data_IF_874368721105
#
_entry.id   IF_874368721105
#
_cell.length_a   1.000
_cell.length_b   1.000
_cell.length_c   1.000
_cell.angle_alpha   90.00
_cell.angle_beta   90.00
_cell.angle_gamma   90.00
#
_symmetry.space_group_name_H-M   'P 1'
#
loop_
_entity.id
_entity.type
_entity.pdbx_description
1 polymer ?
#
# COMPACT_ATOMS: atom_id res chain seq x y z
N UNK A 1 5.19 8.25 -12.12
CA UNK A 1 4.00 7.54 -11.89
C UNK A 1 4.66 6.42 -10.47
N UNK A 2 4.99 6.87 -9.30
CA UNK A 2 5.95 6.11 -8.46
C UNK A 2 4.83 6.26 -7.24
N UNK A 3 2.97 6.85 -6.93
CA UNK A 3 3.02 6.97 -5.64
C UNK A 3 2.93 5.93 -4.51
N UNK A 4 1.59 5.56 -3.94
CA UNK A 4 0.77 4.63 -3.02
C UNK A 4 2.26 3.61 -2.91
N UNK A 5 2.86 3.12 -3.30
CA UNK A 5 3.89 1.34 -3.41
C UNK A 5 5.31 1.81 -2.56
N UNK A 6 5.66 2.79 -2.25
CA UNK A 6 6.94 3.75 -1.47
C UNK A 6 7.03 3.02 -0.33
N UNK A 7 5.34 3.07 0.33
CA UNK A 7 4.88 3.07 1.39
C UNK A 7 5.41 2.04 2.47
N UNK A 8 4.65 0.86 1.58
CA UNK A 8 4.84 -0.58 2.28
C UNK A 8 6.41 -0.80 1.94
N UNK A 9 7.27 -0.20 1.31
CA UNK A 9 8.78 -0.40 0.84
C UNK A 9 9.12 0.00 2.29
N UNK A 10 9.26 1.28 2.74
CA UNK A 10 9.85 2.51 3.78
C UNK A 10 9.01 1.77 5.83
N UNK A 11 8.05 1.35 5.35
CA UNK A 11 7.43 0.39 6.59
C UNK A 11 8.53 -0.86 7.07
N UNK A 12 9.05 -1.07 6.06
CA UNK A 12 9.88 -2.35 6.31
C UNK A 12 11.50 -1.87 6.97
N UNK A 13 11.86 -0.74 5.90
CA UNK A 13 13.40 -0.22 6.84
C UNK A 13 13.63 -0.02 8.42
N UNK A 14 12.41 -0.02 8.68
CA UNK A 14 12.62 0.41 10.21
C UNK A 14 12.20 -0.76 10.95
N UNK A 15 11.92 -1.94 10.49
CA UNK A 15 11.71 -3.13 11.12
C UNK A 15 12.89 -3.83 11.14
N UNK A 16 13.98 -3.53 10.81
CA UNK A 16 15.37 -4.54 11.15
C UNK A 16 15.53 -4.62 12.44
N UNK A 17 14.75 -3.67 13.48
CA UNK A 17 15.32 -4.29 15.31
C UNK A 17 13.98 -5.27 15.37
N UNK A 18 13.24 -5.75 14.75
CA UNK A 18 12.47 -7.20 14.90
C UNK A 18 12.70 -8.24 13.83
N UNK A 19 14.14 -8.72 13.69
CA UNK A 19 14.19 -10.41 12.62
C UNK A 19 14.20 -11.28 14.15
N UNK A 20 13.33 -12.01 14.51
CA UNK A 20 13.63 -13.02 14.71
C UNK A 20 14.02 -14.15 13.79
N UNK A 21 15.29 -14.57 13.58
CA UNK A 21 15.90 -15.39 12.61
C UNK A 21 15.14 -16.84 13.48
N UNK A 22 14.76 -17.18 13.37
CA UNK A 22 14.57 -18.97 13.43
C UNK A 22 15.36 -19.69 12.44
N UNK A 23 17.09 -20.16 13.33
CA UNK A 23 17.69 -20.81 12.57
C UNK A 23 19.16 -19.91 12.08
N UNK A 24 20.00 -19.80 12.41
CA UNK A 24 21.04 -19.83 12.50
C UNK A 24 21.92 -19.01 14.20
N UNK A 25 22.27 -19.66 15.21
CA UNK A 25 22.69 -19.12 15.91
C UNK A 25 24.05 -17.50 16.07
N UNK A 26 24.25 -17.76 15.39
CA UNK A 26 25.34 -16.78 14.38
C UNK A 26 24.93 -15.44 14.46
N UNK A 27 23.62 -15.69 13.73
CA UNK A 27 22.99 -14.26 13.49
C UNK A 27 21.92 -14.08 14.68
N UNK A 28 21.62 -15.33 15.82
CA UNK A 28 20.54 -14.58 16.98
C UNK A 28 21.24 -13.92 17.78
N UNK A 29 22.66 -13.55 18.01
CA UNK A 29 22.88 -12.27 18.52
C UNK A 29 23.50 -10.78 18.14
N UNK A 30 22.62 -10.09 18.64
CA UNK A 30 23.30 -8.93 19.05
C UNK A 30 21.67 -7.71 19.36
N UNK A 31 21.90 -7.85 20.72
CA UNK A 31 21.25 -6.72 20.97
C UNK A 31 20.53 -5.18 20.18
N UNK A 32 20.27 -3.95 20.88
CA UNK A 32 19.99 -2.82 20.54
C UNK A 32 20.73 -2.40 19.26
N UNK A 33 20.06 -2.07 17.86
CA UNK A 33 20.45 -1.82 17.05
C UNK A 33 21.35 -1.39 16.27
N UNK A 34 22.47 -2.05 15.82
CA UNK A 34 23.89 -1.11 15.13
C UNK A 34 23.63 0.38 14.71
N UNK A 35 24.39 1.12 14.81
CA UNK A 35 25.22 2.23 14.21
C UNK A 35 24.32 2.41 12.47
N UNK A 36 24.20 1.54 11.92
CA UNK A 36 23.89 1.74 10.00
C UNK A 36 22.36 1.38 10.41
N UNK A 37 21.95 0.62 11.51
CA UNK A 37 20.48 0.47 11.80
C UNK A 37 19.90 1.63 11.96
N UNK A 38 20.12 1.95 12.89
CA UNK A 38 19.65 3.65 13.34
C UNK A 38 19.86 4.39 12.27
N UNK A 39 20.91 4.58 11.16
CA UNK A 39 20.80 5.58 10.39
C UNK A 39 19.93 5.21 9.27
N UNK A 40 19.65 4.14 9.25
CA UNK A 40 18.04 3.58 8.36
C UNK A 40 17.44 4.07 9.05
N UNK A 41 16.70 3.76 10.19
CA UNK A 41 15.81 4.29 11.01
C UNK A 41 15.41 5.84 11.40
N UNK A 42 16.74 6.39 11.19
CA UNK A 42 16.29 8.01 10.74
C UNK A 42 16.75 8.74 9.58
N UNK A 43 17.50 7.79 8.67
CA UNK A 43 16.53 8.54 6.98
C UNK A 43 15.48 7.75 6.35
N UNK A 44 14.92 7.31 7.44
CA UNK A 44 13.18 6.52 6.60
C UNK A 44 12.50 7.74 7.34
N UNK A 45 12.92 7.99 9.17
CA UNK A 45 11.69 8.98 9.54
C UNK A 45 12.40 10.35 8.96
N UNK A 46 13.39 10.87 8.16
CA UNK A 46 13.23 11.97 7.97
C UNK A 46 12.92 12.24 6.37
N UNK A 47 13.10 10.66 5.78
CA UNK A 47 12.51 11.02 4.36
C UNK A 47 11.22 10.71 4.42
N UNK A 48 10.29 9.84 5.35
CA UNK A 48 8.78 9.81 5.71
C UNK A 48 7.97 10.78 6.40
N UNK A 49 8.06 11.61 6.39
CA UNK A 49 7.08 13.16 7.19
C UNK A 49 5.94 12.84 6.94
N UNK A 50 4.92 12.10 7.59
CA UNK A 50 3.45 11.95 7.82
C UNK A 50 2.96 13.71 6.80
N UNK A 51 2.14 13.88 6.61
CA UNK A 51 1.16 12.77 5.42
C UNK A 51 2.77 12.39 4.08
N UNK A 52 2.59 10.92 3.78
CA UNK A 52 3.32 10.88 2.21
C UNK A 52 2.61 10.91 1.49
N UNK A 53 3.40 11.96 0.65
CA UNK A 53 2.83 12.19 -0.79
C UNK A 53 3.07 11.37 -2.04
N UNK A 54 2.04 11.44 -2.76
CA UNK A 54 2.63 10.46 -4.02
C UNK A 54 2.07 11.50 -5.24
N UNK A 55 2.79 11.28 -6.27
CA UNK A 55 2.53 11.84 -7.68
C UNK A 55 1.28 10.87 -8.44
N UNK A 56 1.29 11.56 -9.66
CA UNK A 56 -0.24 10.64 -10.25
C UNK A 56 0.56 9.44 -11.06
N UNK A 57 -1.08 8.81 -10.65
CA UNK A 57 -0.76 7.37 -11.58
C UNK A 57 -2.40 6.75 -12.26
N UNK A 58 -2.34 6.25 -13.04
CA UNK A 58 -3.49 5.96 -13.50
C UNK A 58 -4.04 4.05 -13.06
N UNK A 59 -4.97 3.46 -12.81
CA UNK A 59 -5.48 2.78 -12.68
C UNK A 59 -6.61 1.89 -13.57
N UNK A 60 -6.44 1.57 -14.39
CA UNK A 60 -7.22 0.61 -15.31
C UNK A 60 -8.01 -0.28 -14.91
N UNK A 61 -9.75 -0.16 -15.01
CA UNK A 61 -10.78 -0.86 -14.65
C UNK A 61 -10.30 -1.99 -14.54
N UNK A 62 -10.64 -2.67 -13.49
CA UNK A 62 -10.60 -4.54 -13.09
C UNK A 62 -12.07 -4.89 -13.86
N UNK A 63 -11.93 -6.61 -13.63
CA UNK A 63 -12.94 -7.58 -14.28
C UNK A 63 -14.56 -7.61 -13.44
N UNK A 64 -14.51 -6.78 -12.98
CA UNK A 64 -15.41 -6.92 -11.46
C UNK A 64 -17.24 -6.01 -11.57
N UNK A 65 -17.92 -5.89 -10.80
CA UNK A 65 -18.98 -5.50 -11.14
C UNK A 65 -18.52 -3.63 -10.69
N UNK A 66 -17.69 -3.17 -10.46
CA UNK A 66 -17.28 -2.08 -10.31
C UNK A 66 -15.88 -1.89 -11.43
N UNK A 67 -15.97 -1.73 -12.55
CA UNK A 67 -15.32 -1.25 -13.71
C UNK A 67 -14.89 0.36 -13.94
N UNK A 68 -14.21 0.24 -13.33
CA UNK A 68 -13.90 2.02 -13.09
C UNK A 68 -12.46 2.22 -13.82
N UNK A 69 -11.99 3.26 -14.81
CA UNK A 69 -10.51 3.78 -14.88
C UNK A 69 -10.10 5.02 -14.48
N UNK A 70 -9.11 4.58 -13.20
CA UNK A 70 -8.97 6.29 -12.00
C UNK A 70 -7.79 6.80 -12.69
N UNK A 71 -7.71 7.76 -12.82
CA UNK A 71 -6.53 9.13 -12.62
C UNK A 71 -6.54 9.58 -11.18
N UNK A 72 -5.29 9.45 -10.68
CA UNK A 72 -5.24 9.63 -9.48
C UNK A 72 -4.28 10.60 -9.02
N UNK A 73 -4.55 11.78 -8.20
CA UNK A 73 -3.56 12.87 -8.18
C UNK A 73 -2.98 13.31 -7.27
N UNK A 74 -2.21 13.74 -6.68
CA UNK A 74 -2.10 14.47 -5.26
C UNK A 74 -2.39 13.69 -4.03
N UNK A 75 -2.33 12.40 -3.99
CA UNK A 75 -2.37 11.18 -3.03
C UNK A 75 -1.60 11.56 -1.72
N UNK A 76 -1.94 12.05 -0.96
CA UNK A 76 -1.93 11.91 0.73
C UNK A 76 -2.25 10.62 1.58
N UNK A 77 -0.91 9.94 2.15
CA UNK A 77 -1.58 9.17 2.99
C UNK A 77 -0.87 9.10 4.31
N UNK A 78 -1.75 8.96 5.39
CA UNK A 78 -1.68 9.06 6.97
C UNK A 78 -1.69 7.97 7.84
N UNK A 79 -1.50 7.98 8.91
CA UNK A 79 -1.27 6.68 10.02
C UNK A 79 0.13 5.36 9.26
N UNK A 80 0.32 5.66 9.09
CA UNK A 80 1.28 4.40 8.25
C UNK A 80 2.84 4.43 9.65
N UNK A 81 2.66 5.92 10.18
CA UNK A 81 4.04 6.01 11.23
C UNK A 81 3.41 4.94 12.34
N UNK A 82 2.24 4.39 12.58
CA UNK A 82 1.60 3.70 13.93
C UNK A 82 1.88 2.21 13.13
N UNK A 83 2.07 2.00 12.03
CA UNK A 83 2.27 0.39 11.88
C UNK A 83 2.96 -0.48 12.47
N UNK A 84 2.17 -1.32 12.79
CA UNK A 84 3.42 -2.83 13.23
C UNK A 84 3.41 -3.31 12.02
N UNK A 85 4.81 -4.13 12.50
CA UNK A 85 5.55 -4.90 11.48
C UNK A 85 5.97 -5.22 11.94
N UNK A 86 6.22 -6.94 11.14
CA UNK A 86 7.18 -8.10 11.56
C UNK A 86 7.67 -8.73 10.09
N UNK A 87 8.70 -8.52 10.20
CA UNK A 87 9.76 -9.53 9.00
C UNK A 87 10.51 -11.05 8.98
N UNK A 88 9.82 -12.10 8.76
CA UNK A 88 10.70 -13.14 8.95
C UNK A 88 11.03 -13.50 7.57
N UNK A 89 12.50 -13.86 8.21
CA UNK A 89 13.35 -14.11 6.20
C UNK A 89 13.96 -15.80 6.43
N UNK A 90 13.67 -16.51 5.50
CA UNK A 90 13.96 -17.84 5.40
C UNK A 90 14.93 -17.69 4.06
N UNK A 91 16.36 -17.64 4.51
CA UNK A 91 16.98 -17.64 3.37
C UNK A 91 17.40 -18.68 2.85
N UNK A 92 17.19 -20.25 3.32
CA UNK A 92 17.37 -21.36 2.89
C UNK A 92 16.26 -21.79 1.98
N UNK A 93 15.11 -21.45 2.66
CA UNK A 93 13.90 -21.77 1.22
C UNK A 93 14.03 -20.56 0.42
N UNK A 94 14.71 -19.54 0.58
CA UNK A 94 14.49 -18.35 -0.30
C UNK A 94 13.00 -17.47 -0.34
N UNK A 95 12.64 -17.13 1.16
CA UNK A 95 11.84 -16.56 0.95
C UNK A 95 11.89 -15.56 2.44
N UNK A 96 11.35 -13.63 2.36
CA UNK A 96 10.87 -13.21 3.09
C UNK A 96 9.23 -12.92 3.45
N UNK A 97 9.50 -13.24 4.58
CA UNK A 97 7.54 -12.47 4.89
C UNK A 97 7.80 -11.38 5.72
N UNK A 98 6.76 -10.47 5.51
CA UNK A 98 6.64 -9.01 5.88
C UNK A 98 5.17 -9.06 6.07
N UNK A 99 4.54 -9.05 7.12
CA UNK A 99 3.40 -7.96 7.34
C UNK A 99 3.38 -6.63 8.46
N UNK A 100 2.34 -5.83 7.50
CA UNK A 100 2.27 -4.39 8.09
C UNK A 100 0.56 -4.62 9.05
N UNK A 101 0.50 -3.37 10.01
CA UNK A 101 -0.94 -3.74 10.65
C UNK A 101 -0.95 -2.46 11.15
N UNK A 102 -1.60 -1.91 10.44
CA UNK A 102 -2.26 -0.24 11.27
C UNK A 102 -3.90 -0.45 11.39
N UNK A 103 -4.14 0.63 11.93
CA UNK A 103 -4.99 0.61 13.06
C UNK A 103 -6.23 1.33 12.25
N UNK A 104 -5.45 2.45 11.62
CA UNK A 104 -6.59 3.52 10.41
C UNK A 104 -5.40 4.02 9.39
N UNK A 105 -6.00 3.94 8.34
CA UNK A 105 -4.84 4.22 7.59
C UNK A 105 -5.84 5.57 6.53
N UNK A 106 -5.82 6.55 6.42
CA UNK A 106 -6.69 7.54 6.02
C UNK A 106 -5.92 8.38 4.43
N UNK A 107 -6.66 8.18 3.56
CA UNK A 107 -6.00 8.99 2.22
C UNK A 107 -6.58 9.68 1.74
N UNK A 108 -6.27 11.18 1.49
CA UNK A 108 -6.56 12.40 0.84
C UNK A 108 -6.14 12.30 -0.70
N UNK A 109 -6.91 12.70 -2.14
CA UNK A 109 -6.51 12.72 -3.17
C UNK A 109 -7.40 13.33 -3.90
N UNK A 110 -7.05 13.61 -4.97
CA UNK A 110 -7.61 14.36 -6.14
C UNK A 110 -8.03 13.06 -7.34
N UNK A 111 -8.89 12.68 -7.38
CA UNK A 111 -9.42 11.92 -8.40
C UNK A 111 -10.10 12.42 -9.78
N UNK A 112 -10.02 11.54 -10.90
CA UNK A 112 -10.67 11.48 -11.88
C UNK A 112 -10.95 10.00 -12.02
N UNK A 113 -12.99 9.48 -12.43
CA UNK A 113 -12.57 8.34 -12.49
C UNK A 113 -14.08 8.49 -13.66
N UNK A 114 -14.10 7.06 -14.55
CA UNK A 114 -14.55 6.93 -15.35
C UNK A 114 -15.10 5.44 -15.84
N UNK A 115 -16.30 5.28 -15.84
CA UNK A 115 -16.50 3.40 -16.16
C UNK A 115 -18.05 3.47 -15.71
N UNK A 116 -17.88 1.70 -14.84
CA UNK A 116 -19.57 1.50 -14.68
C UNK A 116 -19.15 1.15 -13.46
N UNK A 117 -20.70 1.17 -12.31
CA UNK A 117 -20.85 0.38 -11.33
C UNK A 117 -22.06 -0.07 -11.56
N UNK A 118 -22.08 -1.43 -11.31
CA UNK A 118 -22.66 -2.41 -12.23
C UNK A 118 -23.17 -1.95 -14.08
N UNK A 119 -24.56 -1.85 -14.12
CA UNK A 119 -24.79 -1.57 -15.10
C UNK A 119 -24.83 0.14 -15.50
N UNK A 120 -24.46 0.65 -14.51
CA UNK A 120 -24.67 2.30 -14.23
C UNK A 120 -23.68 3.03 -14.45
N UNK A 121 -23.16 3.60 -15.65
CA UNK A 121 -22.23 4.35 -15.83
C UNK A 121 -21.94 5.37 -14.73
N UNK A 122 -20.79 5.68 -14.20
CA UNK A 122 -19.98 6.50 -13.68
C UNK A 122 -19.05 7.11 -13.94
N UNK A 123 -18.95 8.44 -13.72
CA UNK A 123 -18.03 9.50 -13.88
C UNK A 123 -18.07 11.00 -12.83
N UNK A 124 -16.67 11.19 -12.43
CA UNK A 124 -16.30 12.31 -11.37
C UNK A 124 -15.29 12.53 -11.59
N UNK A 125 -15.22 13.92 -11.34
CA UNK A 125 -13.81 14.74 -10.73
C UNK A 125 -14.33 15.36 -9.70
N UNK A 126 -12.97 15.09 -9.02
CA UNK A 126 -13.32 15.88 -7.64
C UNK A 126 -12.14 15.39 -6.27
N UNK A 127 -12.25 15.76 -5.46
CA UNK A 127 -11.62 15.08 -4.22
C UNK A 127 -12.39 14.00 -3.53
N UNK A 128 -11.14 12.93 -2.95
CA UNK A 128 -11.70 11.64 -1.93
C UNK A 128 -11.12 12.05 -0.62
N UNK A 129 -12.31 11.18 0.27
CA UNK A 129 -11.14 11.19 1.40
C UNK A 129 -11.74 9.34 1.54
N UNK A 130 -10.36 8.84 1.69
CA UNK A 130 -10.94 7.35 2.14
C UNK A 130 -9.68 6.77 3.18
N UNK A 131 -10.55 6.13 4.08
CA UNK A 131 -10.59 5.55 5.57
C UNK A 131 -10.82 3.96 5.42
N UNK A 132 -9.35 3.60 5.88
CA UNK A 132 -9.80 2.01 5.95
C UNK A 132 -9.07 1.62 7.30
N UNK A 133 -9.95 0.80 8.02
CA UNK A 133 -9.69 0.32 9.01
C UNK A 133 -9.17 -1.30 9.87
N UNK A 134 -8.38 -1.32 10.62
CA UNK A 134 -7.37 -2.67 10.99
C UNK A 134 -6.86 -3.16 9.19
N UNK A 135 -6.17 -2.59 8.56
CA UNK A 135 -5.34 -3.14 7.43
C UNK A 135 -4.75 -3.81 7.94
N UNK A 136 -4.28 -4.73 6.72
CA UNK A 136 -3.57 -6.01 7.35
C UNK A 136 -2.60 -6.48 5.96
N UNK A 137 -1.28 -5.51 5.71
CA UNK A 137 -1.02 -6.32 4.46
C UNK A 137 0.46 -6.97 4.78
N UNK A 138 0.52 -8.20 3.94
CA UNK A 138 1.43 -8.94 3.82
C UNK A 138 2.24 -9.34 2.59
N UNK A 139 3.65 -9.36 2.98
CA UNK A 139 4.49 -9.59 1.25
C UNK A 139 4.83 -10.37 1.52
N UNK A 140 5.37 -11.35 0.78
CA UNK A 140 5.95 -12.48 0.55
C UNK A 140 7.02 -12.16 -0.92
N UNK A 141 7.80 -12.28 -0.35
CA UNK A 141 9.30 -12.03 -1.48
C UNK A 141 9.98 -13.02 -1.45
N UNK A 142 10.37 -13.95 -2.82
CA UNK A 142 11.21 -14.84 -3.37
C UNK A 142 12.97 -14.50 -3.52
N UNK A 143 13.72 -14.93 -2.73
CA UNK A 143 15.23 -14.03 -2.89
C UNK A 143 15.82 -15.33 -3.67
N UNK A 144 16.98 -14.82 -4.54
CA UNK A 144 17.99 -15.60 -4.87
C UNK A 144 19.40 -14.89 -4.16
N UNK A 145 20.16 -15.74 -3.78
CA UNK A 145 21.63 -15.46 -2.90
C UNK A 145 22.55 -15.74 -4.47
N UNK A 146 23.28 -15.03 -5.15
CA UNK A 146 23.88 -14.78 -5.63
C UNK A 146 25.25 -13.84 -5.58
N UNK A 147 26.45 -14.43 -5.79
CA UNK A 147 27.64 -13.63 -5.10
C UNK A 147 27.45 -12.84 -3.48
N UNK A 148 27.10 -13.34 -2.38
CA UNK A 148 26.62 -12.51 -1.22
C UNK A 148 25.92 -11.71 -1.22
N UNK A 149 24.79 -11.62 -2.55
CA UNK A 149 23.72 -10.64 -2.37
C UNK A 149 22.62 -11.02 -2.88
N UNK A 150 22.03 -10.66 -2.07
CA UNK A 150 20.46 -11.14 -2.01
C UNK A 150 19.80 -10.11 -2.67
N UNK A 151 18.91 -10.89 -4.03
CA UNK A 151 18.40 -10.35 -4.81
C UNK A 151 17.00 -10.94 -4.70
N UNK A 152 15.84 -9.43 -5.51
CA UNK A 152 14.68 -10.54 -4.82
C UNK A 152 14.13 -10.55 -6.52
N UNK A 153 13.57 -11.67 -6.58
CA UNK A 153 12.99 -12.23 -7.76
C UNK A 153 11.92 -12.18 -7.93
N UNK A 154 10.77 -12.44 -7.06
CA UNK A 154 9.36 -11.89 -7.35
C UNK A 154 9.02 -11.47 -5.88
N UNK A 155 7.42 -10.68 -6.04
CA UNK A 155 7.23 -10.12 -4.57
C UNK A 155 5.89 -10.59 -4.42
N UNK A 156 4.83 -10.78 -4.11
CA UNK A 156 3.46 -10.91 -3.56
C UNK A 156 2.52 -10.61 -2.48
N UNK A 157 1.58 -9.81 -2.77
CA UNK A 157 1.13 -8.86 -1.82
C UNK A 157 -0.02 -9.72 -1.69
N UNK A 158 -0.48 -9.57 -0.25
CA UNK A 158 -1.94 -9.69 -0.06
C UNK A 158 -2.70 -8.44 0.80
N UNK A 159 -3.77 -8.35 0.73
CA UNK A 159 -4.30 -6.99 1.74
C UNK A 159 -5.30 -7.22 2.32
N UNK A 160 -5.63 -7.17 3.76
CA UNK A 160 -7.33 -7.14 4.19
C UNK A 160 -7.26 -6.44 5.14
N UNK A 161 -8.47 -5.85 5.18
CA UNK A 161 -9.22 -4.78 5.63
C UNK A 161 -10.30 -5.36 6.51
N UNK A 162 -10.66 -4.51 8.00
CA UNK A 162 -12.16 -4.80 8.87
C UNK A 162 -13.13 -4.08 8.22
N UNK A 163 -12.70 -2.96 7.61
CA UNK A 163 -14.38 -1.58 7.11
C UNK A 163 -13.48 -0.65 6.59
N UNK A 164 -14.22 -0.07 5.88
CA UNK A 164 -13.03 1.31 5.39
C UNK A 164 -14.62 2.57 5.06
N UNK A 165 -14.08 3.79 4.79
CA UNK A 165 -15.09 5.11 4.41
C UNK A 165 -14.90 5.82 2.96
N UNK A 166 -15.51 5.76 2.90
CA UNK A 166 -15.32 6.71 1.69
C UNK A 166 -16.37 8.09 1.76
N UNK A 167 -15.61 9.30 1.80
CA UNK A 167 -16.44 10.47 1.00
C UNK A 167 -15.90 11.09 -0.30
N UNK A 168 -16.50 11.32 -1.20
CA UNK A 168 -16.23 11.82 -2.64
C UNK A 168 -17.23 13.12 -3.04
N UNK A 169 -16.48 13.67 -3.41
CA UNK A 169 -17.20 14.97 -3.94
C UNK A 169 -17.30 15.02 -5.96
N UNK A 170 -18.23 15.06 -6.02
CA UNK A 170 -18.69 15.78 -7.60
C UNK A 170 -18.95 14.60 -8.26
N UNK A 171 -18.76 13.01 -7.75
CA UNK A 171 -19.32 12.00 -8.36
C UNK A 171 -20.79 12.39 -9.27
N UNK A 172 -20.79 12.03 -11.06
CA UNK A 172 -21.13 12.46 -12.12
C UNK A 172 -21.52 13.58 -12.24
N UNK A 173 -20.03 15.35 -11.81
CA UNK A 173 -20.12 15.91 -12.21
C UNK A 173 -21.19 16.77 -12.11
N UNK A 174 -21.19 18.22 -12.23
CA UNK A 174 -22.48 19.21 -11.53
C UNK A 174 -23.28 18.98 -12.46
N UNK A 175 -23.19 18.59 -13.75
CA UNK A 175 -24.75 18.64 -14.54
C UNK A 175 -25.78 17.70 -14.11
N UNK A 176 -25.58 16.67 -13.38
CA UNK A 176 -26.38 15.95 -12.81
C UNK A 176 -26.88 16.41 -11.56
N UNK A 177 -28.07 15.64 -11.00
CA UNK A 177 -28.59 16.30 -9.85
C UNK A 177 -27.68 15.76 -8.58
N UNK A 178 -27.71 16.61 -7.95
CA UNK A 178 -26.57 16.71 -6.16
C UNK A 178 -26.75 15.84 -5.66
N UNK A 179 -28.16 15.07 -5.77
CA UNK A 179 -28.51 14.02 -4.86
C UNK A 179 -27.48 12.51 -5.27
N UNK A 180 -27.40 12.64 -6.79
CA UNK A 180 -26.46 11.14 -6.79
C UNK A 180 -25.05 11.14 -5.81
N UNK A 181 -24.19 12.20 -6.16
CA UNK A 181 -22.96 11.74 -5.47
C UNK A 181 -23.22 11.37 -3.75
N UNK A 182 -24.22 12.49 -3.16
CA UNK A 182 -24.29 11.99 -1.97
C UNK A 182 -25.24 10.14 -1.50
N UNK A 183 -25.96 9.87 -2.72
CA UNK A 183 -26.89 8.58 -2.51
C UNK A 183 -25.81 7.13 -2.79
N UNK A 184 -24.70 7.53 -3.47
CA UNK A 184 -23.38 6.51 -4.35
C UNK A 184 -22.92 6.46 -2.88
N UNK A 185 -22.09 7.18 -2.87
CA UNK A 185 -20.82 7.83 -1.02
C UNK A 185 -21.94 6.98 -0.07
N UNK A 186 -23.43 7.01 -0.23
CA UNK A 186 -24.05 6.53 0.84
C UNK A 186 -24.55 4.49 0.56
N UNK A 187 -24.14 4.28 -0.17
CA UNK A 187 -24.15 3.32 -0.62
C UNK A 187 -22.70 2.40 -0.68
N UNK A 188 -21.36 3.15 -1.37
CA UNK A 188 -20.25 2.26 -1.02
C UNK A 188 -19.63 2.53 0.41
N UNK A 189 -20.35 3.73 1.19
CA UNK A 189 -19.92 3.37 2.77
C UNK A 189 -20.91 2.05 2.83
N UNK A 190 -22.17 2.00 2.94
CA UNK A 190 -22.75 0.57 3.18
C UNK A 190 -22.41 -0.48 2.57
N UNK A 191 -21.34 -0.92 1.66
CA UNK A 191 -20.97 -1.71 1.24
C UNK A 191 -19.33 -1.64 1.36
N UNK A 192 -18.90 -0.84 2.28
CA UNK A 192 -17.58 -0.50 1.76
C UNK A 192 -16.22 -1.90 1.88
N UNK A 193 -16.21 -2.65 2.37
CA UNK A 193 -15.49 -4.21 2.16
C UNK A 193 -15.38 -4.90 1.06
N UNK A 194 -16.76 -5.13 0.51
CA UNK A 194 -17.13 -5.39 -1.17
C UNK A 194 -16.31 -4.62 -2.21
N UNK A 195 -16.88 -2.72 -1.73
CA UNK A 195 -16.21 -2.19 -2.75
C UNK A 195 -14.99 -1.92 -2.81
N UNK A 196 -13.85 -2.26 -1.40
CA UNK A 196 -12.56 -2.42 -1.98
C UNK A 196 -11.89 -3.89 -2.55
N UNK A 197 -12.50 -4.97 -2.34
CA UNK A 197 -12.29 -5.96 -2.57
C UNK A 197 -12.53 -5.87 -4.41
N UNK A 198 -13.80 -5.45 -4.54
CA UNK A 198 -13.71 -5.50 -5.98
C UNK A 198 -12.16 -4.22 -6.84
N UNK A 199 -11.98 -3.74 -6.01
CA UNK A 199 -10.96 -2.59 -6.22
C UNK A 199 -9.79 -2.99 -6.50
N UNK A 200 -9.22 -3.24 -5.26
CA UNK A 200 -7.88 -3.84 -4.68
C UNK A 200 -7.15 -4.63 -5.58
N UNK A 201 -8.13 -5.96 -6.59
CA UNK A 201 -7.01 -6.67 -7.96
C UNK A 201 -6.46 -5.46 -8.86
N UNK A 202 -6.72 -4.52 -8.94
CA UNK A 202 -6.69 -3.60 -10.01
C UNK A 202 -4.89 -2.75 -9.44
N UNK A 203 -5.15 -2.55 -8.28
CA UNK A 203 -3.66 -1.89 -7.43
C UNK A 203 -2.88 -2.97 -6.70
N UNK A 204 -3.06 -3.96 -6.68
CA UNK A 204 -2.33 -5.26 -6.42
C UNK A 204 -0.88 -5.07 -6.94
N UNK A 205 -0.98 -5.50 -8.29
CA UNK A 205 0.23 -5.44 -9.00
C UNK A 205 1.15 -4.80 -9.37
N UNK A 206 0.26 -3.39 -9.63
CA UNK A 206 1.37 -1.93 -9.45
C UNK A 206 2.12 -2.06 -7.78
N UNK A 207 1.33 -2.36 -6.92
CA UNK A 207 1.83 -2.55 -5.76
C UNK A 207 3.00 -3.60 -5.50
N UNK A 208 2.82 -4.64 -6.30
CA UNK A 208 3.93 -5.84 -5.93
C UNK A 208 5.46 -5.24 -7.05
N UNK A 209 4.63 -4.49 -7.83
CA UNK A 209 6.07 -3.51 -8.81
C UNK A 209 7.02 -2.79 -7.98
N UNK A 210 5.90 -1.76 -7.62
CA UNK A 210 6.68 -0.67 -6.87
C UNK A 210 7.68 -1.18 -6.14
N UNK A 211 7.16 -1.58 -4.92
CA UNK A 211 7.52 -2.67 -3.66
C UNK A 211 8.96 -3.24 -4.73
N UNK A 212 8.68 -4.61 -5.29
CA UNK A 212 10.01 -5.32 -5.83
C UNK A 212 10.53 -4.00 -6.14
N UNK A 213 10.27 -2.90 -6.81
CA UNK A 213 11.78 -1.88 -7.84
C UNK A 213 12.39 -1.30 -6.12
N UNK A 214 11.78 -0.39 -5.21
CA UNK A 214 12.47 -0.47 -3.98
C UNK A 214 13.03 -1.34 -3.11
N UNK A 215 12.94 -2.36 -3.29
CA UNK A 215 13.34 -3.18 -2.62
C UNK A 215 15.26 -3.81 -3.29
N UNK A 216 14.53 -4.07 -4.96
CA UNK A 216 16.28 -4.22 -5.12
C UNK A 216 16.77 -2.67 -4.77
N UNK A 217 16.92 -1.80 -4.64
CA UNK A 217 17.35 -0.60 -5.04
C UNK A 217 17.87 -0.87 -3.36
N UNK A 218 17.35 -0.92 -2.44
CA UNK A 218 17.90 -1.33 -1.07
C UNK A 218 18.85 -2.12 -0.74
N UNK A 219 18.62 -3.28 -1.42
CA UNK A 219 19.53 -4.53 -1.42
C UNK A 219 20.64 -4.48 -1.88
N UNK A 220 21.03 -3.33 -3.13
CA UNK A 220 21.77 -3.51 -4.00
C UNK A 220 22.56 -2.22 -2.95
N UNK A 221 22.14 -1.80 -2.12
CA UNK A 221 23.02 -0.92 -1.63
C UNK A 221 23.43 -1.32 0.08
N UNK A 222 23.13 -2.37 0.23
CA UNK A 222 23.71 -3.16 1.57
C UNK A 222 24.58 -4.20 1.25
#
# INVERSE_FOLDING_TARGET
>A
MRGIFIVFTLCFLASFNTVESNENPEFARKGPGTERERAIEELIRKTFREPVTFGNFSVNPGNGVLRVKQTINNMLVSGLSKAVRTVQADLKAGTIFMTYEVKRLTTHVDYELEGYCLLLPIWGKGKAVVVMDDVRVTAKATVTSQHDKIKITEMKITFDMSDGYFDLSSLFGESQPGFLTPLYVKVFNANSRYIFNEILPSYIPHSEEVLSTVWRLVLEKV
#
